data_IF_661491257418
#
_entry.id   IF_661491257418
#
_cell.length_a   1.000
_cell.length_b   1.000
_cell.length_c   1.000
_cell.angle_alpha   90.00
_cell.angle_beta   90.00
_cell.angle_gamma   90.00
#
_symmetry.space_group_name_H-M   'P 1'
#
loop_
_entity.id
_entity.type
_entity.pdbx_description
1 polymer ?
#
# COMPACT_ATOMS: atom_id res chain seq x y z
N UNK A 1 -10.72 30.37 -1.87
CA UNK A 1 -10.77 28.85 -0.73
C UNK A 1 -9.61 27.89 -1.92
N UNK A 2 -8.66 27.61 -1.50
CA UNK A 2 -7.71 26.86 -2.33
C UNK A 2 -8.19 25.42 -1.97
N UNK A 3 -9.13 24.78 -3.29
CA UNK A 3 -9.47 23.22 -3.09
C UNK A 3 -7.81 22.56 -3.02
N UNK A 4 -7.52 22.51 -1.79
CA UNK A 4 -6.67 21.41 -1.54
C UNK A 4 -6.98 19.73 -2.79
N UNK A 5 -5.57 19.89 -3.22
CA UNK A 5 -5.65 18.80 -4.37
C UNK A 5 -5.80 17.45 -3.61
N UNK A 6 -7.30 17.04 -3.43
CA UNK A 6 -7.18 15.80 -2.46
C UNK A 6 -6.55 14.90 -3.58
N UNK A 7 -5.01 14.51 -3.00
CA UNK A 7 -5.08 13.34 -3.69
C UNK A 7 -5.57 12.35 -3.65
N UNK A 8 -6.14 11.65 -5.14
CA UNK A 8 -6.35 10.25 -5.62
C UNK A 8 -5.85 9.51 -5.29
N UNK A 9 -6.17 8.20 -4.52
CA UNK A 9 -5.40 7.33 -4.44
C UNK A 9 -5.75 6.45 -5.85
N UNK A 10 -4.80 5.88 -6.24
CA UNK A 10 -5.33 4.84 -7.78
C UNK A 10 -4.17 3.75 -7.32
N UNK A 11 -5.11 2.19 -7.35
CA UNK A 11 -5.06 1.14 -7.53
C UNK A 11 -4.84 -0.04 -9.02
N UNK A 12 -3.29 -0.37 -8.43
CA UNK A 12 -2.79 -0.92 -9.92
C UNK A 12 -3.34 -2.50 -9.74
N UNK A 13 -3.63 -3.00 -8.72
CA UNK A 13 -4.76 -4.40 -8.87
C UNK A 13 -6.06 -4.53 -9.53
N UNK A 14 -6.94 -3.70 -9.06
CA UNK A 14 -8.12 -3.14 -9.45
C UNK A 14 -8.37 -2.23 -10.40
N UNK A 15 -7.62 -1.58 -10.49
CA UNK A 15 -8.02 0.08 -11.11
C UNK A 15 -9.02 0.91 -10.86
N UNK A 16 -8.96 0.63 -9.12
CA UNK A 16 -9.90 1.43 -8.77
C UNK A 16 -9.65 2.99 -8.28
N UNK A 17 -9.97 4.10 -8.60
CA UNK A 17 -9.91 5.43 -7.74
C UNK A 17 -10.79 5.74 -6.73
N UNK A 18 -9.83 6.27 -5.35
CA UNK A 18 -10.22 6.36 -4.57
C UNK A 18 -10.20 8.03 -3.81
N UNK A 19 -10.63 8.70 -3.07
CA UNK A 19 -10.05 9.59 -2.44
C UNK A 19 -9.25 9.31 -1.12
N UNK A 20 -8.09 9.93 -1.07
CA UNK A 20 -7.08 9.92 -0.03
C UNK A 20 -8.07 9.73 1.39
N UNK A 21 -9.09 10.50 1.60
CA UNK A 21 -9.61 10.65 2.76
C UNK A 21 -11.05 9.57 3.10
N UNK A 22 -10.86 8.58 2.19
CA UNK A 22 -11.79 7.66 2.38
C UNK A 22 -11.25 6.50 2.69
N UNK A 23 -9.59 6.26 1.79
CA UNK A 23 -8.52 5.26 1.83
C UNK A 23 -8.46 5.25 3.60
N UNK A 24 -8.79 3.28 3.79
CA UNK A 24 -7.85 3.12 4.83
C UNK A 24 -6.54 3.30 5.15
N UNK A 25 -5.99 3.64 6.39
CA UNK A 25 -4.29 2.92 6.32
C UNK A 25 -4.22 1.91 7.26
N UNK A 26 -3.66 1.03 7.08
CA UNK A 26 -2.62 0.04 7.73
C UNK A 26 -2.08 0.40 8.98
N UNK A 27 -1.86 -0.04 10.38
CA UNK A 27 -1.02 0.06 11.64
C UNK A 27 0.29 1.09 11.03
N UNK A 28 0.80 0.73 10.17
CA UNK A 28 1.93 0.90 9.68
C UNK A 28 2.02 2.50 9.13
N UNK A 29 0.91 2.57 8.71
CA UNK A 29 0.43 4.35 7.99
C UNK A 29 0.68 3.81 6.46
N UNK A 30 0.53 2.67 6.10
CA UNK A 30 0.55 2.49 4.52
C UNK A 30 -0.84 2.69 4.10
N UNK A 31 -0.98 3.15 2.79
CA UNK A 31 -2.35 2.33 2.19
C UNK A 31 -2.95 1.39 1.77
N UNK A 32 -4.07 1.29 2.08
CA UNK A 32 -4.64 0.09 1.63
C UNK A 32 -6.30 0.28 0.95
N UNK A 33 -5.99 -0.28 -0.24
CA UNK A 33 -7.05 -0.48 -1.42
C UNK A 33 -8.37 -0.87 -0.38
N UNK A 34 -9.37 0.03 -0.42
CA UNK A 34 -10.83 -0.54 0.39
C UNK A 34 -11.87 -1.52 -0.43
N UNK A 35 -11.37 -2.11 -1.87
CA UNK A 35 -12.26 -2.69 -2.68
C UNK A 35 -11.42 -4.04 -2.47
N UNK A 36 -10.43 -4.40 -2.77
CA UNK A 36 -9.81 -5.66 -2.96
C UNK A 36 -8.12 -5.81 -1.78
N UNK A 37 -8.36 -5.04 -0.92
CA UNK A 37 -7.34 -4.84 0.09
C UNK A 37 -5.87 -5.12 -0.17
N UNK A 38 -5.62 -4.62 -1.36
CA UNK A 38 -4.30 -3.88 -1.73
C UNK A 38 -3.49 -3.10 -0.81
N UNK A 39 -2.39 -3.32 -0.38
CA UNK A 39 -1.38 -2.48 0.62
C UNK A 39 -0.46 -2.18 -0.76
N UNK A 40 -0.10 -0.90 -0.73
CA UNK A 40 1.08 -0.64 -1.09
C UNK A 40 2.24 -0.76 -0.28
N UNK A 41 2.56 -2.22 0.27
CA UNK A 41 3.93 -1.77 1.19
C UNK A 41 4.79 -1.85 0.01
N UNK A 42 5.94 -1.54 0.90
CA UNK A 42 7.46 -1.97 0.22
C UNK A 42 8.01 -3.96 -0.12
N UNK A 43 7.20 -4.81 0.80
CA UNK A 43 7.28 -6.29 0.27
C UNK A 43 6.35 -6.30 -0.80
N UNK A 44 5.22 -5.43 -1.53
CA UNK A 44 4.11 -5.85 -2.41
C UNK A 44 5.25 -5.34 -3.55
N UNK A 45 5.85 -4.27 -3.76
CA UNK A 45 6.80 -3.62 -4.41
C UNK A 45 7.94 -4.41 -5.08
N UNK A 46 8.29 -5.12 -3.93
CA UNK A 46 9.97 -5.92 -3.53
C UNK A 46 9.67 -7.63 -3.58
N UNK A 47 9.37 -8.52 -4.51
CA UNK A 47 9.56 -9.39 -4.05
C UNK A 47 10.79 -10.45 -3.95
N UNK A 48 11.98 -9.58 -3.32
CA UNK A 48 13.42 -10.46 -3.33
C UNK A 48 13.62 -10.12 -2.28
N UNK A 49 13.12 -9.45 -0.97
CA UNK A 49 13.95 -9.85 0.06
C UNK A 49 13.02 -10.34 1.62
N UNK A 50 12.06 -11.08 1.16
CA UNK A 50 11.30 -12.06 2.23
C UNK A 50 12.24 -13.89 2.03
N UNK A 51 13.33 -13.60 1.30
CA UNK A 51 14.20 -14.76 1.19
C UNK A 51 15.20 -14.04 1.59
N UNK A 52 15.50 -13.72 3.51
CA UNK A 52 17.00 -13.78 3.94
C UNK A 52 16.57 -14.29 5.63
N UNK A 53 16.22 -15.35 5.34
CA UNK A 53 16.61 -16.29 6.82
C UNK A 53 18.02 -16.73 5.68
N UNK A 54 19.27 -16.26 6.32
CA UNK A 54 20.37 -17.63 6.52
C UNK A 54 20.18 -17.51 7.94
N UNK A 55 19.61 -19.30 8.40
CA UNK A 55 19.43 -20.06 9.13
C UNK A 55 21.63 -19.74 9.85
N UNK A 56 21.75 -19.31 10.95
CA UNK A 56 22.97 -19.27 11.17
C UNK A 56 22.63 -20.94 11.81
N UNK A 57 22.96 -21.88 10.97
CA UNK A 57 22.99 -23.42 11.41
C UNK A 57 24.80 -23.41 11.98
N UNK A 58 24.93 -23.64 13.18
CA UNK A 58 25.95 -24.13 14.53
C UNK A 58 27.22 -24.84 12.94
#
# INVERSE_FOLDING_TARGET
MSTEDAATFDCPECDVSAPSTSVPYDSLGYVVCPVCGYAATPEAENPAIADRSPSASD
#
